data_IF_886067744475
#
_entry.id   IF_886067744475
#
_cell.length_a   1.000
_cell.length_b   1.000
_cell.length_c   1.000
_cell.angle_alpha   90.00
_cell.angle_beta   90.00
_cell.angle_gamma   90.00
#
_symmetry.space_group_name_H-M   'P 1'
#
loop_
_entity.id
_entity.type
_entity.pdbx_description
1 polymer ?
#
# COMPACT_ATOMS: atom_id res chain seq x y z
N UNK A 1 -2.72 9.50 -11.82
CA UNK A 1 -2.05 8.58 -12.45
C UNK A 1 -2.39 7.85 -13.24
N UNK A 2 -1.40 8.18 -14.71
CA UNK A 2 -2.17 7.14 -15.94
C UNK A 2 -1.36 6.34 -16.24
N UNK A 3 -2.17 5.21 -16.83
CA UNK A 3 -1.20 3.82 -17.15
C UNK A 3 0.42 4.10 -18.36
N UNK A 4 -0.21 5.75 -18.97
CA UNK A 4 0.93 5.74 -19.30
C UNK A 4 2.78 5.89 -18.90
N UNK A 5 2.40 6.45 -17.20
CA UNK A 5 3.61 6.96 -16.47
C UNK A 5 3.85 5.02 -16.27
N UNK A 6 3.67 3.72 -16.02
CA UNK A 6 3.67 2.94 -15.74
C UNK A 6 4.75 2.17 -17.03
N UNK A 7 3.94 2.54 -18.14
CA UNK A 7 4.82 2.02 -19.58
C UNK A 7 5.98 3.01 -19.61
N UNK A 8 6.49 3.87 -19.74
CA UNK A 8 7.05 4.61 -20.05
C UNK A 8 8.55 3.95 -18.50
N UNK A 9 8.14 4.15 -17.42
CA UNK A 9 8.71 3.44 -16.56
C UNK A 9 9.11 1.79 -16.74
N UNK A 10 8.46 0.94 -17.41
CA UNK A 10 8.49 -0.37 -17.89
C UNK A 10 9.75 -0.21 -18.52
N UNK A 11 9.62 0.41 -19.98
CA UNK A 11 10.38 1.19 -21.15
C UNK A 11 12.14 1.61 -20.51
N UNK A 12 12.10 1.94 -19.68
CA UNK A 12 12.94 2.59 -19.13
C UNK A 12 13.67 1.84 -18.15
N UNK A 13 13.31 1.01 -17.40
CA UNK A 13 13.59 0.13 -16.86
C UNK A 13 13.90 -1.60 -17.23
N UNK A 14 13.24 -2.11 -18.72
CA UNK A 14 13.27 -2.80 -19.19
C UNK A 14 13.02 -3.80 -18.27
N UNK A 15 12.05 -4.03 -17.43
CA UNK A 15 11.19 -4.81 -16.61
C UNK A 15 9.75 -4.18 -16.67
N UNK A 16 9.06 -5.49 -16.76
CA UNK A 16 7.59 -5.47 -16.48
C UNK A 16 7.00 -6.28 -15.31
N UNK A 17 7.89 -6.62 -14.59
CA UNK A 17 7.66 -7.23 -13.38
C UNK A 17 6.77 -6.01 -12.08
N UNK A 18 6.11 -6.97 -11.57
CA UNK A 18 5.52 -6.08 -10.02
C UNK A 18 5.68 -6.65 -9.27
N UNK A 19 6.19 -6.07 -7.84
CA UNK A 19 6.73 -6.59 -6.56
C UNK A 19 5.04 -6.82 -5.97
N UNK A 20 4.50 -7.89 -5.53
CA UNK A 20 3.39 -8.28 -4.75
C UNK A 20 4.06 -8.49 -3.38
N UNK A 21 3.26 -6.80 -2.58
CA UNK A 21 3.46 -6.61 -1.24
C UNK A 21 2.20 -7.17 -0.20
N UNK A 22 2.32 -8.52 -0.11
CA UNK A 22 1.33 -9.30 0.43
C UNK A 22 1.75 -9.83 2.13
N UNK A 23 2.49 -8.84 3.00
CA UNK A 23 3.23 -8.86 4.59
C UNK A 23 2.36 -9.59 5.07
N UNK A 24 2.86 -11.36 5.42
CA UNK A 24 2.18 -12.44 6.45
C UNK A 24 3.38 -12.02 7.52
N UNK A 25 2.89 -11.52 8.77
CA UNK A 25 3.52 -12.03 9.46
C UNK A 25 4.73 -12.81 10.27
N UNK A 26 4.32 -13.92 9.51
CA UNK A 26 5.54 -15.12 9.76
C UNK A 26 6.86 -15.18 8.59
N UNK A 27 6.79 -13.77 7.66
CA UNK A 27 7.23 -14.03 6.61
C UNK A 27 8.39 -12.76 7.26
N UNK A 28 8.14 -11.67 8.09
CA UNK A 28 8.68 -10.80 8.58
C UNK A 28 9.79 -11.29 9.27
N UNK A 29 11.30 -10.78 8.99
CA UNK A 29 12.68 -11.32 9.60
C UNK A 29 11.80 -10.83 11.45
N UNK A 30 12.61 -11.52 12.24
CA UNK A 30 12.69 -11.52 13.47
C UNK A 30 13.01 -10.49 14.25
N UNK A 31 14.11 -9.64 13.69
CA UNK A 31 14.69 -8.31 14.01
C UNK A 31 13.82 -7.36 14.02
N UNK A 32 12.94 -7.35 12.72
CA UNK A 32 12.01 -6.41 12.30
C UNK A 32 10.73 -6.32 13.45
N UNK A 33 10.05 -8.01 13.63
CA UNK A 33 8.93 -8.01 14.85
C UNK A 33 9.77 -7.14 16.07
N UNK A 34 11.19 -7.80 16.44
CA UNK A 34 11.48 -7.49 18.00
C UNK A 34 11.50 -6.27 18.37
N UNK A 35 11.97 -5.30 17.16
CA UNK A 35 11.28 -4.04 17.07
C UNK A 35 10.36 -3.38 16.95
N UNK A 36 9.86 -3.43 16.73
CA UNK A 36 8.14 -3.02 16.20
C UNK A 36 7.53 -3.63 17.95
N UNK A 37 7.55 -4.47 18.35
CA UNK A 37 7.06 -5.00 18.95
C UNK A 37 7.48 -4.54 20.76
N UNK A 38 8.63 -4.70 20.78
CA UNK A 38 9.60 -3.68 21.38
C UNK A 38 8.90 -2.43 21.78
N UNK A 39 8.63 -1.79 20.87
CA UNK A 39 8.05 -0.33 21.07
C UNK A 39 6.55 -0.35 20.64
N UNK A 40 5.85 -0.81 20.37
CA UNK A 40 4.39 -0.56 20.36
C UNK A 40 3.62 -2.22 21.07
N UNK A 41 4.78 -3.14 21.79
CA UNK A 41 4.02 -4.49 22.56
C UNK A 41 3.78 -5.59 21.37
N UNK A 42 3.27 -6.64 21.70
CA UNK A 42 2.42 -7.84 21.17
C UNK A 42 1.50 -7.20 20.70
N UNK A 43 0.86 -6.42 20.35
CA UNK A 43 -0.43 -5.54 19.81
C UNK A 43 -0.98 -5.97 18.30
N UNK A 44 -2.08 -5.74 17.60
CA UNK A 44 -2.23 -4.88 16.49
C UNK A 44 -1.33 -3.90 15.96
N UNK A 45 -1.25 -3.08 16.83
CA UNK A 45 -0.48 -1.83 16.51
C UNK A 45 1.17 -2.28 15.95
N UNK A 46 1.50 -3.06 17.13
CA UNK A 46 3.26 -3.81 17.06
C UNK A 46 3.07 -4.51 15.78
N UNK A 47 2.48 -5.89 15.60
CA UNK A 47 2.21 -5.85 13.94
C UNK A 47 1.97 -5.36 12.83
N UNK A 48 1.31 -3.88 12.88
CA UNK A 48 1.31 -3.09 11.77
C UNK A 48 2.54 -2.41 11.52
N UNK A 49 3.05 -1.96 12.55
CA UNK A 49 4.63 -1.50 12.30
C UNK A 49 5.46 -2.42 12.12
N UNK A 50 5.48 -3.34 12.06
CA UNK A 50 6.22 -4.81 11.88
C UNK A 50 6.16 -4.58 9.95
N UNK A 51 4.58 -4.56 9.28
CA UNK A 51 4.64 -5.17 8.13
C UNK A 51 4.64 -3.54 7.51
N UNK A 52 5.16 -2.22 8.18
CA UNK A 52 5.35 -1.06 8.02
C UNK A 52 6.63 -1.18 7.56
N UNK A 53 7.61 -1.79 8.39
CA UNK A 53 8.99 -1.22 8.25
C UNK A 53 9.43 -2.44 7.17
N UNK A 54 8.70 -3.63 7.27
CA UNK A 54 9.20 -4.58 6.10
C UNK A 54 8.99 -4.16 4.75
N UNK A 55 7.70 -3.72 4.43
CA UNK A 55 7.22 -2.90 3.30
C UNK A 55 8.46 -1.65 2.88
N UNK A 56 8.96 -0.78 3.58
CA UNK A 56 9.52 0.14 3.43
C UNK A 56 11.19 -0.41 3.29
N UNK A 57 11.18 -1.24 3.92
CA UNK A 57 12.83 -2.23 3.33
C UNK A 57 12.56 -2.79 1.94
N UNK A 58 11.51 -3.52 1.03
CA UNK A 58 11.51 -4.02 0.40
C UNK A 58 10.92 -3.44 -1.21
N UNK A 59 10.18 -2.06 -1.00
CA UNK A 59 10.10 -0.76 -1.54
C UNK A 59 11.77 0.15 -1.81
N UNK A 60 12.45 -0.11 -0.76
CA UNK A 60 13.97 0.82 -0.88
C UNK A 60 15.12 -0.21 -1.58
N UNK A 61 14.83 -1.66 -1.53
CA UNK A 61 15.49 -2.60 -2.49
C UNK A 61 14.92 -2.92 -3.87
N UNK A 62 14.02 -2.54 -4.21
CA UNK A 62 13.15 -2.50 -5.30
C UNK A 62 12.80 -1.31 -6.18
N UNK A 63 12.71 -0.06 -5.67
CA UNK A 63 12.36 0.89 -6.49
C UNK A 63 13.11 1.17 -7.86
N UNK A 64 14.19 1.04 -7.64
CA UNK A 64 15.41 1.09 -9.28
C UNK A 64 15.01 -0.42 -9.96
N UNK A 65 14.60 -1.69 -9.66
CA UNK A 65 14.68 -2.92 -10.18
C UNK A 65 13.35 -2.90 -11.18
N UNK A 66 12.48 -2.40 -10.11
CA UNK A 66 10.52 -2.84 -10.85
C UNK A 66 9.74 -1.39 -10.90
N UNK A 67 8.77 -1.53 -11.83
CA UNK A 67 8.21 -0.31 -11.87
C UNK A 67 7.16 -0.04 -11.15
N UNK A 68 6.43 -1.22 -10.48
CA UNK A 68 5.36 -0.75 -9.81
C UNK A 68 5.72 -2.02 -8.80
N UNK A 69 4.21 -1.88 -7.49
CA UNK A 69 4.55 -2.81 -6.54
C UNK A 69 2.71 -3.29 -6.46
N UNK A 70 2.48 -4.18 -5.92
CA UNK A 70 1.00 -4.55 -5.70
C UNK A 70 1.16 -4.71 -4.47
N UNK A 71 0.53 -3.59 -3.19
CA UNK A 71 -0.01 -4.33 -1.95
C UNK A 71 -1.69 -5.29 -1.98
N UNK A 72 -1.74 -6.13 -1.51
CA UNK A 72 -2.60 -6.73 -0.83
C UNK A 72 -3.39 -7.12 0.02
N UNK A 73 -4.63 -5.86 0.00
CA UNK A 73 -5.22 -5.03 1.27
C UNK A 73 -5.43 -6.14 2.34
N UNK A 74 -5.90 -7.40 1.70
CA UNK A 74 -6.37 -8.23 2.75
C UNK A 74 -5.22 -8.99 4.24
N UNK A 75 -3.98 -8.78 3.42
CA UNK A 75 -3.02 -8.83 4.65
C UNK A 75 -2.65 -7.32 5.48
N UNK A 76 -3.41 -5.96 5.21
CA UNK A 76 -3.43 -5.27 6.30
C UNK A 76 -4.73 -5.27 7.12
N UNK A 77 -5.99 -5.37 6.35
CA UNK A 77 -7.09 -5.49 6.88
C UNK A 77 -7.21 -6.41 8.16
N UNK A 78 -6.26 -7.48 7.83
CA UNK A 78 -6.87 -8.66 9.24
C UNK A 78 -6.40 -7.83 10.44
N UNK A 79 -5.55 -6.81 10.62
CA UNK A 79 -5.12 -6.13 11.66
C UNK A 79 -5.54 -4.71 11.73
N UNK A 80 -6.80 -4.72 11.45
CA UNK A 80 -8.34 -3.49 11.61
C UNK A 80 -7.30 -2.02 11.64
N UNK A 81 -7.68 -1.12 11.98
CA UNK A 81 -7.56 -0.13 11.61
C UNK A 81 -5.82 0.31 11.98
N UNK A 82 -4.87 0.12 12.60
CA UNK A 82 -3.33 0.08 12.53
C UNK A 82 -2.84 -0.72 11.00
N UNK A 83 -3.35 -1.61 10.62
CA UNK A 83 -3.68 -2.68 8.95
C UNK A 83 -3.54 -1.45 8.13
N UNK A 84 -4.85 -1.15 7.89
CA UNK A 84 -5.20 -0.01 7.30
C UNK A 84 -4.16 1.17 7.24
N UNK A 85 -3.92 1.93 8.45
CA UNK A 85 -2.83 2.66 8.38
C UNK A 85 -1.25 2.83 7.69
N UNK A 86 -1.60 1.25 7.91
CA UNK A 86 0.11 0.86 7.31
C UNK A 86 0.23 0.61 6.19
N UNK A 87 -1.10 0.52 5.33
CA UNK A 87 -1.63 0.09 3.82
C UNK A 87 -1.51 1.43 3.69
N UNK A 88 -2.43 2.70 4.26
CA UNK A 88 -1.98 4.09 3.50
C UNK A 88 -0.51 4.46 3.40
N UNK A 89 0.19 4.45 4.54
CA UNK A 89 1.67 4.55 4.46
C UNK A 89 2.06 4.27 3.50
N UNK A 90 2.51 2.36 3.33
CA UNK A 90 2.97 1.87 2.28
C UNK A 90 2.47 2.45 1.20
N UNK A 91 1.54 2.46 0.86
CA UNK A 91 1.03 3.34 -0.97
C UNK A 91 1.53 4.73 -1.15
N UNK A 92 1.53 5.19 -0.10
CA UNK A 92 2.38 6.45 0.06
C UNK A 92 3.92 6.86 -0.18
N UNK A 93 4.45 5.80 0.67
CA UNK A 93 6.02 5.49 0.89
C UNK A 93 6.42 5.03 -0.47
N UNK A 94 5.71 4.04 -1.45
CA UNK A 94 6.04 3.83 -2.65
C UNK A 94 5.79 4.97 -3.96
N UNK A 95 5.31 5.46 -3.38
CA UNK A 95 4.90 6.76 -4.60
C UNK A 95 5.96 7.79 -4.38
N UNK A 96 6.05 8.20 -3.06
CA UNK A 96 7.60 9.04 -2.89
C UNK A 96 9.09 8.13 -3.48
N UNK A 97 8.51 7.20 -3.59
CA UNK A 97 10.00 6.10 -4.35
C UNK A 97 9.79 6.10 -5.43
N UNK A 98 8.63 6.66 -6.32
CA UNK A 98 8.30 6.79 -7.67
C UNK A 98 7.89 5.44 -7.93
N UNK A 99 7.35 4.22 -7.75
CA UNK A 99 6.86 3.15 -7.73
C UNK A 99 5.21 4.12 -8.26
N UNK A 100 4.66 3.04 -9.35
CA UNK A 100 3.22 2.77 -10.03
C UNK A 100 3.18 1.84 -8.78
N UNK A 101 1.47 2.26 -8.09
CA UNK A 101 1.12 1.21 -6.97
C UNK A 101 -0.46 0.47 -7.71
N UNK A 102 -0.12 -0.62 -7.30
CA UNK A 102 -1.43 -1.38 -8.17
C UNK A 102 -2.15 -1.83 -6.71
N UNK A 103 -3.55 -1.14 -6.09
CA UNK A 103 -4.18 -1.76 -5.08
C UNK A 103 -5.21 -2.84 -5.41
N UNK A 104 -4.63 -4.00 -4.72
CA UNK A 104 -5.31 -5.38 -4.90
C UNK A 104 -6.50 -5.48 -3.93
N UNK A 105 -7.49 -4.92 -3.90
CA UNK A 105 -8.32 -4.40 -2.96
C UNK A 105 -9.86 -5.53 -3.13
N UNK A 106 -10.08 -6.10 -4.13
CA UNK A 106 -11.50 -6.88 -4.82
C UNK A 106 -12.73 -6.19 -3.83
N UNK A 107 -12.94 -4.99 -4.22
CA UNK A 107 -14.20 -3.51 -3.96
C UNK A 107 -15.27 -3.45 -5.03
N UNK A 108 -15.50 -4.59 -5.54
CA UNK A 108 -16.63 -4.64 -6.84
C UNK A 108 -18.20 -4.66 -5.84
N UNK A 109 -18.92 -3.81 -6.36
CA UNK A 109 -20.55 -3.58 -5.81
C UNK A 109 -21.37 -3.20 -7.12
N UNK A 110 -22.31 -2.53 -6.42
CA UNK A 110 -23.36 -2.48 -7.42
C UNK A 110 -23.82 -0.71 -7.10
N UNK A 111 -24.69 0.03 -7.76
CA UNK A 111 -25.26 1.43 -7.45
C UNK A 111 -23.83 2.03 -6.47
N UNK A 112 -24.92 2.66 -4.89
CA UNK A 112 -24.16 3.59 -4.15
C UNK A 112 -23.07 2.94 -3.61
N UNK A 113 -23.28 1.48 -3.27
CA UNK A 113 -22.13 1.15 -2.95
C UNK A 113 -21.13 1.12 -3.94
N UNK A 114 -21.19 1.01 -5.12
CA UNK A 114 -20.12 0.61 -5.79
C UNK A 114 -19.23 2.87 -6.09
N UNK A 115 -20.24 3.72 -5.78
CA UNK A 115 -19.76 5.15 -5.46
C UNK A 115 -18.82 5.23 -4.81
N UNK A 116 -19.70 4.85 -3.22
CA UNK A 116 -18.44 4.84 -2.07
C UNK A 116 -16.77 3.89 -2.17
N UNK A 117 -16.95 2.77 -3.25
CA UNK A 117 -15.53 2.41 -3.37
C UNK A 117 -15.02 3.10 -4.15
N UNK A 118 -15.56 3.67 -5.21
CA UNK A 118 -14.71 4.63 -6.01
C UNK A 118 -14.62 5.40 -5.69
N UNK A 119 -14.76 6.19 -4.74
CA UNK A 119 -14.61 7.01 -4.44
C UNK A 119 -13.13 7.33 -3.04
N UNK A 120 -13.68 5.89 -2.36
CA UNK A 120 -12.55 5.46 -1.43
C UNK A 120 -11.06 5.14 -2.17
N UNK A 121 -11.34 4.80 -3.50
CA UNK A 121 -9.82 4.31 -3.86
C UNK A 121 -9.48 4.66 -5.24
N UNK A 122 -10.41 5.23 -6.06
CA UNK A 122 -10.17 6.10 -6.79
C UNK A 122 -10.35 7.25 -7.36
N UNK A 123 -10.79 7.71 -6.68
CA UNK A 123 -11.47 9.23 -6.32
C UNK A 123 -11.15 10.02 -5.25
N UNK A 124 -12.37 11.32 -4.75
CA UNK A 124 -11.82 11.89 -3.79
C UNK A 124 -13.28 11.69 -2.89
N UNK A 125 -13.32 12.04 -1.36
CA UNK A 125 -14.49 12.36 -1.06
C UNK A 125 -14.52 13.85 -0.65
N UNK A 126 -15.98 14.80 -0.71
CA UNK A 126 -15.73 16.20 -0.60
C UNK A 126 -16.55 16.23 1.24
N UNK A 127 -15.70 17.29 1.85
CA UNK A 127 -16.53 17.69 2.87
C UNK A 127 -16.69 19.12 3.00
N UNK A 128 -17.70 19.95 3.16
CA UNK A 128 -18.14 20.85 3.61
C UNK A 128 -17.24 21.70 1.80
N UNK A 129 -17.15 20.82 0.92
CA UNK A 129 -16.57 21.63 -0.39
C UNK A 129 -14.95 21.38 -0.36
N UNK A 130 -14.69 20.77 0.33
CA UNK A 130 -13.40 20.60 0.52
C UNK A 130 -12.92 19.23 -0.16
N UNK A 131 -11.95 18.80 -0.81
CA UNK A 131 -11.85 17.68 -1.61
C UNK A 131 -10.82 16.92 -0.73
N UNK A 132 -11.05 15.62 -0.56
CA UNK A 132 -10.25 14.64 0.32
C UNK A 132 -9.52 13.53 -0.76
N UNK A 133 -8.16 13.38 -1.19
CA UNK A 133 -8.02 12.68 -2.12
C UNK A 133 -7.88 10.87 -1.35
N UNK A 134 -8.52 10.04 -2.40
CA UNK A 134 -8.59 8.21 -2.33
C UNK A 134 -7.28 8.12 -1.91
N UNK A 135 -7.21 6.84 -1.36
CA UNK A 135 -5.54 6.28 -1.35
C UNK A 135 -4.55 5.81 -2.64
N UNK A 136 -5.19 6.09 -3.55
CA UNK A 136 -4.09 6.04 -4.84
C UNK A 136 -3.96 7.57 -4.92
N UNK A 137 -4.10 8.26 -4.45
CA UNK A 137 -3.51 10.24 -4.36
C UNK A 137 -3.09 10.42 -3.69
N UNK A 138 -3.28 9.71 -2.45
CA UNK A 138 -2.15 10.32 -1.57
C UNK A 138 -0.62 9.94 -1.38
#
# INVERSE_FOLDING_TARGET
MSLDRLIEKIAELKNPTVAGLDPKLSYIPDFIKQDAFRRHGETLEGAAEALLQFNRGLIDALCDIVPAVKPQCAYYEMYGWPGLRALAETIRYAKEKGLFVITDGKRNDIGSTMEAYAAAHLGEVSINGHPFLSLIHI
#
